data_IF_456379903804
#
_entry.id   IF_456379903804
#
_cell.length_a   1.000
_cell.length_b   1.000
_cell.length_c   1.000
_cell.angle_alpha   90.00
_cell.angle_beta   90.00
_cell.angle_gamma   90.00
#
_symmetry.space_group_name_H-M   'P 1'
#
loop_
_entity.id
_entity.type
_entity.pdbx_description
1 polymer ?
#
# COMPACT_ATOMS: atom_id res chain seq x y z
N UNK A 1 24.82 -8.17 -9.58
CA UNK A 1 23.49 -8.70 -10.47
C UNK A 1 22.32 -7.71 -10.07
N UNK A 2 22.63 -6.73 -8.66
CA UNK A 2 21.87 -5.67 -8.36
C UNK A 2 22.54 -4.27 -8.72
N UNK A 3 23.65 -4.21 -9.35
CA UNK A 3 24.54 -3.22 -9.54
C UNK A 3 24.41 -2.27 -10.86
N UNK A 4 23.58 -3.40 -11.41
CA UNK A 4 23.14 -2.95 -13.68
C UNK A 4 22.11 -2.33 -13.70
N UNK A 5 21.44 -1.12 -14.63
CA UNK A 5 20.64 -0.66 -14.27
C UNK A 5 19.22 -1.67 -14.38
N UNK A 6 19.15 -2.77 -15.04
CA UNK A 6 18.38 -2.94 -14.92
C UNK A 6 18.22 -3.58 -13.66
N UNK A 7 19.29 -3.76 -12.99
CA UNK A 7 19.20 -4.73 -11.13
C UNK A 7 18.69 -3.05 -10.52
N UNK A 8 18.64 -2.31 -10.86
CA UNK A 8 18.33 -1.13 -10.20
C UNK A 8 16.89 -0.97 -10.39
N UNK A 9 16.20 -1.45 -11.61
CA UNK A 9 15.28 -0.83 -12.11
C UNK A 9 13.90 -2.32 -11.19
N UNK A 10 14.73 -3.94 -11.76
CA UNK A 10 14.04 -4.83 -10.61
C UNK A 10 14.11 -4.00 -9.36
N UNK A 11 15.03 -3.67 -8.51
CA UNK A 11 15.05 -4.09 -6.88
C UNK A 11 13.82 -2.15 -6.84
N UNK A 12 13.85 -1.19 -7.45
CA UNK A 12 12.94 -0.40 -7.40
C UNK A 12 11.47 -0.56 -7.51
N UNK A 13 11.34 -1.66 -8.49
CA UNK A 13 9.70 -2.45 -8.45
C UNK A 13 9.38 -3.27 -7.24
N UNK A 14 10.50 -4.06 -6.53
CA UNK A 14 10.40 -4.61 -5.41
C UNK A 14 10.01 -3.84 -4.02
N UNK A 15 10.93 -2.82 -4.33
CA UNK A 15 10.81 -1.89 -3.12
C UNK A 15 9.08 -1.15 -3.06
N UNK A 16 8.82 -1.03 -4.29
CA UNK A 16 7.32 -0.27 -4.44
C UNK A 16 6.43 -1.39 -3.69
N UNK A 17 6.83 -2.65 -4.43
CA UNK A 17 5.84 -3.98 -4.36
C UNK A 17 5.67 -4.19 -2.32
N UNK A 18 6.95 -4.38 -2.29
CA UNK A 18 7.24 -4.70 -0.50
C UNK A 18 5.93 -3.80 0.17
N UNK A 19 6.74 -2.15 0.32
CA UNK A 19 6.12 -1.25 1.01
C UNK A 19 4.62 -1.00 0.65
N UNK A 20 4.34 -1.09 -0.41
CA UNK A 20 2.35 -1.32 -0.76
C UNK A 20 1.80 -2.19 0.07
N UNK A 21 2.71 -3.41 -0.34
CA UNK A 21 1.95 -4.93 0.48
C UNK A 21 2.20 -4.70 1.76
N UNK A 22 3.30 -3.99 2.44
CA UNK A 22 3.25 -4.32 3.54
C UNK A 22 1.97 -2.76 4.22
N UNK A 23 2.20 -1.70 3.85
CA UNK A 23 1.16 -0.45 4.65
C UNK A 23 -0.24 -1.09 4.07
N UNK A 24 -0.57 -1.79 3.20
CA UNK A 24 -2.25 -2.16 2.38
C UNK A 24 -2.11 -3.70 3.72
N UNK A 25 -1.42 -4.22 3.95
CA UNK A 25 -1.64 -5.46 4.78
C UNK A 25 -1.73 -4.65 6.46
N UNK A 26 -1.10 -3.93 6.55
CA UNK A 26 -1.82 -3.44 7.80
C UNK A 26 -3.09 -2.46 7.82
N UNK A 27 -3.02 -2.07 6.80
CA UNK A 27 -4.52 -1.07 6.11
C UNK A 27 -5.49 -2.48 6.70
N UNK A 28 -5.19 -3.47 6.02
CA UNK A 28 -6.64 -5.23 5.98
C UNK A 28 -6.15 -5.66 7.62
N UNK A 29 -4.95 -5.55 8.83
CA UNK A 29 -4.97 -5.89 9.76
C UNK A 29 -6.40 -4.82 10.48
N UNK A 30 -5.76 -3.52 10.71
CA UNK A 30 -6.58 -2.75 11.09
C UNK A 30 -7.87 -2.70 10.96
N UNK A 31 -8.67 -2.60 9.36
CA UNK A 31 -9.86 -3.36 9.18
C UNK A 31 -10.78 -4.65 9.52
N UNK A 32 -9.78 -5.50 9.84
CA UNK A 32 -10.64 -6.74 11.07
C UNK A 32 -10.96 -6.42 12.23
N UNK A 33 -9.90 -5.52 13.01
CA UNK A 33 -10.56 -4.95 14.17
C UNK A 33 -11.21 -4.26 14.33
N UNK A 34 -12.04 -3.38 12.81
CA UNK A 34 -13.20 -2.81 12.90
C UNK A 34 -12.70 -0.86 13.10
N UNK A 35 -11.19 -0.69 12.93
CA UNK A 35 -10.92 0.37 12.38
C UNK A 35 -11.04 0.32 10.86
N UNK A 36 -11.84 1.64 10.35
CA UNK A 36 -11.85 2.37 9.28
C UNK A 36 -13.44 2.15 8.78
N UNK A 37 -13.30 0.37 8.76
CA UNK A 37 -14.27 -0.30 7.98
C UNK A 37 -16.06 -0.37 9.01
N UNK A 38 -15.37 -0.32 10.25
CA UNK A 38 -16.65 -0.61 11.15
C UNK A 38 -16.68 -2.02 11.34
N UNK A 39 -17.52 -2.70 12.57
CA UNK A 39 -17.42 -4.20 13.14
C UNK A 39 -17.90 -4.78 12.11
N UNK A 40 -18.01 -6.43 11.89
CA UNK A 40 -18.78 -6.77 11.02
C UNK A 40 -20.17 -7.33 11.84
N UNK A 41 -21.13 -6.33 10.80
CA UNK A 41 -22.05 -6.48 10.86
C UNK A 41 -23.44 -7.11 9.45
N UNK A 42 -24.38 -7.64 10.15
CA UNK A 42 -25.30 -8.53 8.99
C UNK A 42 -25.31 -8.09 7.99
N UNK A 43 -25.63 -7.87 6.80
CA UNK A 43 -25.21 -6.77 5.71
C UNK A 43 -26.85 -7.20 5.35
N UNK A 44 -27.88 -6.13 5.29
CA UNK A 44 -29.54 -5.97 4.71
C UNK A 44 -29.77 -5.59 3.70
N UNK A 45 -30.07 -5.78 2.82
CA UNK A 45 -30.45 -5.34 1.52
C UNK A 45 -31.35 -4.04 1.46
N UNK A 46 -31.32 -2.67 0.59
CA UNK A 46 -29.66 -2.85 0.07
C UNK A 46 -28.47 -2.97 0.46
N UNK A 47 -27.26 -3.78 -0.13
CA UNK A 47 -26.25 -3.55 0.75
C UNK A 47 -25.04 -1.94 0.39
N UNK A 48 -24.72 -0.94 1.60
CA UNK A 48 -23.41 -0.35 1.28
C UNK A 48 -22.36 -0.74 2.10
N UNK A 49 -21.72 -1.17 0.52
CA UNK A 49 -19.94 -1.65 0.61
C UNK A 49 -19.43 -0.68 2.11
N UNK A 50 -18.89 -1.38 2.87
CA UNK A 50 -18.72 -0.24 4.26
C UNK A 50 -16.83 -0.33 3.72
N UNK A 51 -16.39 -0.86 2.83
CA UNK A 51 -15.05 -0.79 2.32
C UNK A 51 -15.05 -0.01 1.87
N UNK A 52 -15.90 0.76 1.12
CA UNK A 52 -16.08 1.91 -0.21
C UNK A 52 -15.73 3.40 0.74
N UNK A 53 -16.25 3.08 1.91
CA UNK A 53 -16.00 4.71 2.34
C UNK A 53 -14.27 5.26 2.57
N UNK A 54 -14.32 6.92 2.50
CA UNK A 54 -12.85 7.41 2.66
C UNK A 54 -12.09 7.23 3.67
N UNK A 55 -12.27 6.11 5.11
CA UNK A 55 -11.08 5.63 5.69
C UNK A 55 -10.43 4.83 5.45
N UNK A 56 -11.10 3.91 4.78
CA UNK A 56 -10.49 3.17 4.13
C UNK A 56 -9.65 3.28 2.66
N UNK A 57 -10.18 4.22 1.56
CA UNK A 57 -10.07 4.43 0.59
C UNK A 57 -8.42 5.49 0.75
N UNK A 58 -8.43 6.37 1.72
CA UNK A 58 -7.54 6.79 2.17
C UNK A 58 -6.03 6.24 2.91
N UNK A 59 -6.13 5.09 3.43
CA UNK A 59 -5.21 4.18 3.73
C UNK A 59 -4.79 3.23 2.05
N UNK A 60 -5.59 3.40 1.27
CA UNK A 60 -5.22 2.41 -0.14
C UNK A 60 -4.02 4.05 -0.79
N UNK A 61 -4.89 4.69 -0.69
CA UNK A 61 -3.94 6.11 -1.27
C UNK A 61 -2.37 6.10 -0.50
N UNK A 62 -2.90 6.13 0.99
CA UNK A 62 -1.35 6.72 1.81
C UNK A 62 -0.45 5.56 1.22
N UNK A 63 -0.59 4.06 1.19
CA UNK A 63 -0.02 2.81 0.92
C UNK A 63 0.84 3.51 -0.68
N UNK A 64 -0.01 3.72 -1.61
CA UNK A 64 0.55 4.25 -2.85
C UNK A 64 1.39 4.99 -2.88
N UNK A 65 1.09 6.50 -1.93
CA UNK A 65 1.88 7.62 -1.53
C UNK A 65 3.43 6.90 -1.13
N UNK A 66 3.14 6.22 -0.49
CA UNK A 66 4.29 5.97 0.62
C UNK A 66 5.19 4.82 -0.32
N UNK A 67 4.70 4.23 -1.42
CA UNK A 67 5.19 3.06 -2.29
C UNK A 67 6.41 3.91 -3.48
N UNK A 68 5.30 4.36 -3.53
CA UNK A 68 6.22 6.02 -4.57
C UNK A 68 7.22 6.79 -3.88
N UNK A 69 7.01 6.98 -2.66
CA UNK A 69 8.28 8.29 -2.02
C UNK A 69 9.53 7.14 -1.86
N UNK A 70 9.02 5.57 -1.56
CA UNK A 70 10.25 4.64 -0.87
C UNK A 70 11.11 4.68 -2.15
N UNK A 71 10.22 4.56 -3.52
CA UNK A 71 10.63 3.66 -5.54
C UNK A 71 11.55 5.04 -5.38
N UNK A 72 11.30 6.50 -5.08
CA UNK A 72 11.73 7.24 -5.50
C UNK A 72 13.14 7.89 -5.45
N UNK A 73 12.93 7.12 -3.46
CA UNK A 73 14.05 7.39 -2.84
C UNK A 73 15.25 6.19 -2.81
N UNK A 74 14.46 4.77 -3.23
CA UNK A 74 15.44 4.12 -3.84
C UNK A 74 16.16 3.90 -5.12
N UNK A 75 15.29 4.63 -6.33
CA UNK A 75 16.64 5.20 -7.60
C UNK A 75 17.45 6.04 -7.23
N UNK A 76 17.10 7.14 -6.10
CA UNK A 76 17.93 8.49 -5.97
C UNK A 76 19.19 7.65 -5.67
N UNK A 77 19.01 6.67 -4.48
CA UNK A 77 20.41 6.29 -3.93
C UNK A 77 20.56 5.36 -5.14
N UNK A 78 20.24 4.45 -5.32
CA UNK A 78 20.72 3.58 -6.57
C UNK A 78 21.71 4.28 -7.92
N UNK A 79 21.14 5.41 -8.33
CA UNK A 79 21.43 6.24 -9.27
C UNK A 79 22.42 7.01 -9.20
N UNK A 80 21.87 7.59 -7.72
CA UNK A 80 23.04 8.78 -7.54
C UNK A 80 24.14 8.46 -6.96
N UNK A 81 25.21 8.45 -7.49
CA UNK A 81 26.90 8.33 -7.47
C UNK A 81 27.15 8.82 -5.87
#
# INVERSE_FOLDING_TARGET
>A
LTQTTEGHIVLAIVIAMCVFHTVNGIRVMLGHGGVGVGKPARPDYPYDPASQNYRHKIGIYSAIVLAAIAMMYGLAVMFGE
#
